data_IF_428318143430
#
_entry.id   IF_428318143430
#
_cell.length_a   1.000
_cell.length_b   1.000
_cell.length_c   1.000
_cell.angle_alpha   90.00
_cell.angle_beta   90.00
_cell.angle_gamma   90.00
#
_symmetry.space_group_name_H-M   'P 1'
#
loop_
_entity.id
_entity.type
_entity.pdbx_description
1 polymer ?
#
# COMPACT_ATOMS: atom_id res chain seq x y z
N UNK A 1 -10.27 13.84 12.80
CA UNK A 1 -9.75 13.09 14.20
C UNK A 1 -10.09 11.88 14.02
N UNK A 2 -8.68 11.27 14.56
CA UNK A 2 -8.80 9.27 14.98
C UNK A 2 -9.64 9.54 15.83
N UNK A 3 -10.55 8.27 15.83
CA UNK A 3 -11.76 7.52 17.24
C UNK A 3 -10.74 6.71 17.90
N UNK A 4 -10.81 6.49 19.29
CA UNK A 4 -9.99 5.40 19.76
C UNK A 4 -9.95 4.10 19.27
N UNK A 5 -10.66 3.48 18.83
CA UNK A 5 -10.87 2.24 18.00
C UNK A 5 -9.64 1.93 16.61
N UNK A 6 -9.88 3.29 16.13
CA UNK A 6 -9.16 3.33 14.78
C UNK A 6 -7.48 3.63 15.28
N UNK A 7 -7.20 3.83 16.77
CA UNK A 7 -6.20 3.98 17.53
C UNK A 7 -5.49 2.33 17.55
N UNK A 8 -6.48 1.97 18.41
CA UNK A 8 -6.22 0.49 18.28
C UNK A 8 -6.11 -0.53 17.28
N UNK A 9 -6.62 0.01 16.40
CA UNK A 9 -6.23 -0.92 15.19
C UNK A 9 -5.03 -0.51 14.17
N UNK A 10 -4.37 0.98 14.73
CA UNK A 10 -3.40 0.85 14.26
C UNK A 10 -2.23 0.58 15.24
N UNK A 11 -2.21 0.32 16.10
CA UNK A 11 -1.47 -0.16 17.45
C UNK A 11 -1.23 -1.83 17.03
N UNK A 12 -3.10 -2.13 16.56
CA UNK A 12 -2.47 -3.65 16.44
C UNK A 12 -2.12 -4.22 15.35
N UNK A 13 -2.12 -3.52 13.86
CA UNK A 13 -1.55 -3.81 12.63
C UNK A 13 0.07 -3.62 13.07
N UNK A 14 0.41 -2.60 13.93
CA UNK A 14 2.49 -2.44 13.94
C UNK A 14 2.71 -3.24 14.61
N UNK A 15 1.78 -3.79 15.65
CA UNK A 15 1.87 -4.83 16.90
C UNK A 15 2.77 -6.13 16.22
N UNK A 16 1.86 -6.59 14.91
CA UNK A 16 2.07 -7.85 14.04
C UNK A 16 2.73 -7.39 12.86
N UNK A 17 2.71 -6.68 12.37
CA UNK A 17 3.77 -6.47 10.81
C UNK A 17 5.15 -6.07 10.88
N UNK A 18 5.00 -4.59 11.99
CA UNK A 18 6.67 -4.72 12.40
C UNK A 18 7.46 -5.80 12.91
N UNK A 19 7.38 -7.06 13.88
CA UNK A 19 8.39 -7.75 13.68
C UNK A 19 8.22 -8.63 12.56
N UNK A 20 6.91 -9.04 11.63
CA UNK A 20 7.47 -9.78 10.54
C UNK A 20 8.08 -8.85 9.31
N UNK A 21 8.21 -7.69 9.04
CA UNK A 21 9.39 -6.75 8.89
C UNK A 21 10.49 -6.87 8.65
N UNK A 22 10.56 -7.02 9.78
CA UNK A 22 11.89 -7.57 10.35
C UNK A 22 12.49 -8.62 10.20
N UNK A 23 11.62 -9.80 10.63
CA UNK A 23 12.26 -11.30 9.69
C UNK A 23 12.20 -11.39 8.80
N UNK A 24 11.94 -9.90 7.45
CA UNK A 24 11.70 -9.71 6.31
C UNK A 24 12.86 -10.15 6.08
N UNK A 25 14.08 -9.32 6.93
CA UNK A 25 15.40 -9.08 6.56
C UNK A 25 16.12 -10.47 6.46
N UNK A 26 15.82 -11.22 6.88
CA UNK A 26 16.77 -12.43 6.86
C UNK A 26 16.38 -13.33 6.65
N UNK A 27 14.79 -13.58 6.05
CA UNK A 27 13.84 -14.60 6.16
C UNK A 27 14.12 -14.55 4.12
N UNK A 28 13.63 -13.54 3.44
CA UNK A 28 13.90 -13.14 1.85
C UNK A 28 14.76 -13.47 1.17
N UNK A 29 16.21 -13.69 1.58
CA UNK A 29 17.00 -13.50 1.07
C UNK A 29 17.64 -14.86 1.20
N UNK A 30 16.93 -15.79 2.39
CA UNK A 30 17.10 -17.34 2.23
C UNK A 30 16.35 -17.95 1.31
N UNK A 31 15.13 -17.51 1.64
CA UNK A 31 13.77 -18.09 0.56
C UNK A 31 13.97 -18.16 -0.53
N UNK A 32 14.92 -16.36 -1.40
CA UNK A 32 15.31 -16.20 -2.84
C UNK A 32 16.51 -17.00 -3.09
N UNK A 33 17.14 -17.74 -2.48
CA UNK A 33 18.28 -18.56 -2.55
C UNK A 33 17.65 -19.63 -3.79
N UNK A 34 16.34 -20.14 -2.86
CA UNK A 34 15.71 -21.54 -3.47
C UNK A 34 15.09 -21.12 -4.68
N UNK A 35 14.97 -19.82 -5.46
CA UNK A 35 13.81 -18.89 -6.38
C UNK A 35 15.20 -19.56 -7.45
N UNK A 36 14.28 -20.25 -8.41
CA UNK A 36 15.26 -20.04 -9.68
C UNK A 36 14.75 -19.14 -11.00
N UNK A 37 15.23 -18.86 -12.17
CA UNK A 37 14.44 -17.50 -13.18
C UNK A 37 12.37 -17.93 -13.79
N UNK A 38 12.63 -18.73 -13.12
CA UNK A 38 10.98 -19.08 -13.70
C UNK A 38 10.40 -19.04 -12.68
N UNK A 39 10.71 -18.80 -11.26
CA UNK A 39 10.20 -19.03 -10.43
C UNK A 39 9.33 -17.38 -10.08
N UNK A 40 7.95 -17.60 -10.20
CA UNK A 40 6.85 -16.15 -9.82
C UNK A 40 6.71 -15.90 -8.71
N UNK A 41 6.48 -16.57 -7.39
CA UNK A 41 6.71 -16.81 -6.14
C UNK A 41 7.98 -17.61 -5.04
N UNK A 42 7.92 -17.06 -3.87
CA UNK A 42 8.83 -17.80 -2.82
C UNK A 42 8.50 -18.77 -2.59
N UNK A 43 9.00 -19.80 -2.16
CA UNK A 43 8.54 -20.77 -1.50
C UNK A 43 7.62 -20.58 -0.53
N UNK A 44 6.77 -22.14 -0.51
CA UNK A 44 5.13 -21.25 0.57
C UNK A 44 5.33 -21.27 2.07
N UNK A 45 6.21 -21.61 2.37
CA UNK A 45 6.61 -21.43 3.49
C UNK A 45 7.23 -19.41 4.22
N UNK A 46 7.52 -19.21 3.09
CA UNK A 46 7.96 -17.93 3.13
C UNK A 46 7.23 -16.75 1.98
N UNK A 47 5.70 -17.44 1.78
CA UNK A 47 4.78 -16.81 1.11
C UNK A 47 4.37 -15.64 1.86
N UNK A 48 4.42 -15.43 3.22
CA UNK A 48 4.24 -13.91 3.70
C UNK A 48 4.78 -12.85 3.21
N UNK A 49 6.29 -13.12 2.98
CA UNK A 49 7.55 -12.13 2.64
C UNK A 49 7.19 -11.85 0.97
N UNK A 50 6.66 -12.39 0.15
CA UNK A 50 6.16 -11.76 -0.95
C UNK A 50 5.56 -10.69 -1.17
N UNK A 51 5.02 -9.96 -2.25
CA UNK A 51 4.06 -9.46 -2.49
C UNK A 51 2.79 -10.16 -2.97
N UNK A 52 1.87 -9.27 -2.97
CA UNK A 52 0.56 -9.81 -3.04
C UNK A 52 -0.08 -10.41 -4.54
N UNK A 53 1.40 -10.41 -5.32
CA UNK A 53 1.44 -11.81 -6.35
C UNK A 53 -0.04 -11.11 -7.73
N UNK A 54 -0.06 -9.79 -7.50
CA UNK A 54 -0.95 -9.26 -8.81
C UNK A 54 0.10 -8.97 -9.94
N UNK A 55 -1.34 -9.28 -10.86
CA UNK A 55 -0.62 -9.80 -12.27
C UNK A 55 -0.89 -8.25 -13.30
N UNK A 56 0.50 -7.87 -13.59
CA UNK A 56 0.74 -6.53 -13.97
C UNK A 56 1.49 -6.87 -15.89
N UNK A 57 0.66 -6.20 -16.54
CA UNK A 57 0.90 -6.60 -17.93
C UNK A 57 1.46 -8.63 -18.56
N UNK A 58 0.83 -9.32 -17.61
CA UNK A 58 0.37 -10.76 -17.75
C UNK A 58 1.81 -11.13 -17.21
N UNK A 59 2.49 -10.79 -16.05
CA UNK A 59 3.45 -11.06 -15.11
C UNK A 59 3.17 -10.78 -14.26
N UNK A 60 3.75 -11.93 -12.99
CA UNK A 60 3.48 -11.77 -11.57
C UNK A 60 4.50 -11.00 -10.57
N UNK A 61 3.51 -9.58 -10.12
CA UNK A 61 4.28 -8.96 -9.11
C UNK A 61 5.16 -9.55 -8.21
N UNK A 62 4.94 -11.19 -7.34
CA UNK A 62 4.92 -11.12 -6.35
C UNK A 62 6.02 -11.40 -5.66
N UNK A 63 7.07 -11.86 -6.67
CA UNK A 63 8.71 -11.08 -6.47
C UNK A 63 9.47 -10.66 -7.67
N UNK A 64 8.27 -10.11 -8.90
CA UNK A 64 9.68 -10.10 -10.03
C UNK A 64 9.23 -8.52 -10.27
N UNK A 65 8.58 -7.70 -9.31
CA UNK A 65 8.29 -6.21 -9.31
C UNK A 65 6.93 -6.06 -9.98
N UNK A 66 6.14 -5.08 -9.87
CA UNK A 66 4.80 -4.12 -9.83
C UNK A 66 5.38 -3.52 -11.29
N UNK A 67 4.67 -2.91 -12.34
CA UNK A 67 4.98 -2.39 -13.66
C UNK A 67 5.96 -0.77 -13.47
N UNK A 68 5.40 -0.48 -12.51
CA UNK A 68 5.53 0.94 -12.44
C UNK A 68 7.37 0.22 -11.96
N UNK A 69 7.20 0.12 -11.08
CA UNK A 69 8.70 -0.63 -10.59
C UNK A 69 9.91 -1.63 -11.70
N UNK A 70 9.33 -2.54 -12.37
CA UNK A 70 10.11 -3.11 -13.88
C UNK A 70 10.47 -1.64 -14.53
N UNK A 71 9.68 -0.74 -14.74
CA UNK A 71 9.84 0.32 -16.05
C UNK A 71 10.73 1.34 -15.26
N UNK A 72 11.01 1.13 -14.31
CA UNK A 72 11.96 2.54 -13.47
C UNK A 72 13.29 1.30 -13.20
N UNK A 73 13.02 0.16 -12.76
CA UNK A 73 14.51 -0.14 -11.93
C UNK A 73 15.11 -1.15 -12.73
N UNK A 74 14.32 -1.64 -14.06
CA UNK A 74 14.66 -2.81 -14.90
C UNK A 74 14.98 -2.33 -16.01
N UNK A 75 16.47 -2.84 -16.48
CA UNK A 75 16.40 -2.82 -18.18
C UNK A 75 15.49 -3.37 -18.94
N UNK A 76 15.17 -2.35 -19.45
CA UNK A 76 14.52 -3.35 -20.48
C UNK A 76 12.88 -3.99 -20.22
N UNK A 77 12.50 -2.94 -18.77
CA UNK A 77 11.59 -3.68 -17.88
C UNK A 77 11.54 -5.48 -17.61
N UNK A 78 12.05 -5.78 -17.60
CA UNK A 78 12.33 -7.49 -17.20
C UNK A 78 13.86 -7.36 -16.65
N UNK A 79 14.08 -7.85 -15.28
CA UNK A 79 14.82 -8.18 -14.78
C UNK A 79 14.54 -9.17 -13.22
N UNK A 80 14.69 -10.66 -13.70
CA UNK A 80 15.06 -11.78 -12.51
C UNK A 80 15.94 -11.96 -12.01
N UNK A 81 16.65 -11.11 -11.58
CA UNK A 81 17.91 -11.64 -10.91
C UNK A 81 17.97 -11.85 -9.58
N UNK A 82 18.86 -12.04 -8.67
CA UNK A 82 18.52 -12.82 -7.37
C UNK A 82 18.18 -10.91 -6.33
N UNK A 83 19.31 -10.27 -6.92
CA UNK A 83 19.25 -8.86 -6.48
C UNK A 83 18.57 -7.94 -6.91
N UNK A 84 18.11 -7.74 -8.55
CA UNK A 84 16.31 -7.33 -8.64
C UNK A 84 15.05 -7.85 -8.00
N UNK A 85 15.36 -9.03 -7.28
CA UNK A 85 14.14 -9.63 -6.60
C UNK A 85 14.08 -9.05 -5.08
N UNK A 86 15.34 -9.23 -4.69
CA UNK A 86 15.78 -8.86 -3.42
C UNK A 86 15.10 -7.76 -3.16
N UNK A 87 15.76 -6.32 -3.73
CA UNK A 87 15.36 -5.08 -3.73
C UNK A 87 14.29 -4.95 -4.04
N UNK A 88 13.09 -5.59 -4.83
CA UNK A 88 11.68 -5.60 -5.09
C UNK A 88 10.87 -5.88 -3.88
N UNK A 89 11.51 -7.19 -2.63
CA UNK A 89 11.02 -7.50 -1.52
C UNK A 89 11.58 -6.75 -0.60
N UNK A 90 13.00 -5.48 -0.59
CA UNK A 90 12.74 -4.96 0.26
C UNK A 90 12.06 -3.62 -0.03
N UNK A 91 11.65 -3.13 -0.77
CA UNK A 91 10.56 -2.52 -1.22
C UNK A 91 9.28 -2.75 -0.69
N UNK A 92 8.82 -4.17 -0.87
CA UNK A 92 7.57 -3.95 -0.41
C UNK A 92 7.99 -5.69 0.82
N UNK A 93 7.85 -5.11 1.48
CA UNK A 93 8.02 -6.17 2.95
C UNK A 93 6.61 -6.94 3.05
N UNK A 94 6.53 -8.12 3.39
CA UNK A 94 5.30 -8.66 3.67
C UNK A 94 3.69 -7.84 2.97
N UNK A 95 4.15 -8.13 1.49
CA UNK A 95 3.41 -7.37 0.79
C UNK A 95 2.35 -8.37 0.87
N UNK A 96 2.17 -10.18 0.55
CA UNK A 96 1.35 -10.83 0.88
C UNK A 96 0.91 -11.11 1.95
N UNK A 97 1.56 -10.86 3.14
CA UNK A 97 0.90 -10.77 4.62
C UNK A 97 -0.83 -9.70 4.65
N UNK A 98 0.32 -8.23 4.26
CA UNK A 98 -0.81 -6.84 4.41
C UNK A 98 -1.84 -6.89 3.94
N UNK A 99 -1.64 -7.83 2.27
CA UNK A 99 -2.82 -7.73 1.55
C UNK A 99 -3.74 -8.98 1.49
N UNK A 100 -3.27 -9.85 2.12
CA UNK A 100 -3.85 -11.10 1.93
C UNK A 100 -4.74 -11.82 3.45
N UNK A 101 -3.53 -11.16 4.58
CA UNK A 101 -4.37 -12.11 5.66
C UNK A 101 -4.85 -10.61 6.93
N UNK A 102 -3.74 -9.52 6.51
CA UNK A 102 -4.38 -8.16 7.50
C UNK A 102 -5.30 -7.44 6.29
N UNK A 103 -4.74 -7.16 5.28
CA UNK A 103 -5.83 -6.04 4.21
C UNK A 103 -7.42 -6.89 4.32
N UNK A 104 -8.08 -5.69 3.24
CA UNK A 104 -9.39 -6.02 3.08
C UNK A 104 -9.51 -6.48 1.88
N UNK A 105 -10.40 -7.56 1.81
CA UNK A 105 -10.71 -7.90 0.37
C UNK A 105 -12.09 -6.81 -0.05
N UNK A 106 -11.32 -6.63 -1.33
CA UNK A 106 -12.61 -5.58 -2.13
C UNK A 106 -14.23 -5.86 -1.86
N UNK A 107 -14.25 -7.19 -2.03
CA UNK A 107 -15.51 -7.85 -2.03
C UNK A 107 -16.53 -8.10 -1.09
N UNK A 108 -15.94 -7.78 0.12
CA UNK A 108 -16.44 -7.85 1.27
C UNK A 108 -16.49 -6.32 1.93
N UNK A 109 -16.35 -5.76 1.12
CA UNK A 109 -16.94 -4.23 1.77
C UNK A 109 -18.48 -3.96 0.79
N UNK A 110 -18.95 -3.26 2.06
CA UNK A 110 -20.01 -2.64 2.00
C UNK A 110 -20.38 -1.07 0.81
N UNK A 111 -20.76 -1.25 -0.21
CA UNK A 111 -20.49 -0.11 -1.15
C UNK A 111 -21.05 1.24 -0.39
N UNK A 112 -22.65 1.03 0.01
CA UNK A 112 -23.23 1.77 0.59
C UNK A 112 -23.01 2.54 2.11
N UNK A 113 -21.86 1.51 2.57
CA UNK A 113 -20.70 2.42 3.83
C UNK A 113 -19.92 3.18 3.85
N UNK A 114 -19.31 3.69 2.84
CA UNK A 114 -18.33 4.11 2.45
C UNK A 114 -18.05 5.50 2.65
N UNK A 115 -17.32 6.55 3.86
CA UNK A 115 -17.75 7.38 3.62
C UNK A 115 -16.11 8.47 4.05
N UNK A 116 -16.33 9.75 3.26
CA UNK A 116 -15.07 10.00 3.30
C UNK A 116 -15.04 11.37 3.45
N UNK A 117 -13.95 11.54 4.42
CA UNK A 117 -13.73 13.22 5.41
C UNK A 117 -12.02 14.09 5.06
N UNK A 118 -12.60 14.88 4.23
CA UNK A 118 -11.24 15.81 3.83
C UNK A 118 -11.25 15.83 2.38
N UNK A 119 -10.25 15.75 1.62
CA UNK A 119 -10.02 16.15 0.10
C UNK A 119 -9.52 14.82 -0.41
N UNK A 120 -10.12 13.72 -0.98
CA UNK A 120 -9.89 12.86 -2.13
C UNK A 120 -8.56 12.74 -2.82
N UNK A 121 -8.42 14.15 -3.30
CA UNK A 121 -7.01 14.29 -4.31
C UNK A 121 -5.87 14.60 -3.30
N UNK A 122 -5.68 14.52 -2.38
CA UNK A 122 -4.70 14.92 -0.93
C UNK A 122 -3.30 13.83 -1.51
N UNK A 123 -3.24 12.95 -1.97
CA UNK A 123 -2.43 11.70 -2.39
C UNK A 123 -1.55 12.57 -3.55
N UNK A 124 -1.84 13.16 -4.49
CA UNK A 124 -2.17 13.75 -5.71
C UNK A 124 -0.97 15.16 -5.88
N UNK A 125 -1.41 16.30 -4.66
CA UNK A 125 -1.09 17.29 -4.21
C UNK A 125 0.65 17.63 -3.64
N UNK A 126 1.28 16.85 -3.83
CA UNK A 126 3.10 16.39 -3.95
C UNK A 126 3.43 17.03 -2.54
N UNK A 127 2.43 17.26 -1.47
CA UNK A 127 3.13 18.05 -0.65
C UNK A 127 2.88 19.42 -0.24
N UNK A 128 2.48 20.11 -1.29
CA UNK A 128 2.30 21.63 -1.63
C UNK A 128 1.53 22.31 -0.80
N UNK A 129 0.35 21.80 -0.33
CA UNK A 129 -0.54 22.22 0.97
C UNK A 129 -0.97 20.89 2.22
N UNK A 130 -0.88 21.33 3.34
CA UNK A 130 -1.13 20.77 4.56
C UNK A 130 -3.03 20.33 3.85
N UNK A 131 -2.91 19.07 3.91
CA UNK A 131 -4.24 18.49 3.97
C UNK A 131 -4.35 17.03 3.85
N UNK A 132 -5.98 16.33 4.31
CA UNK A 132 -5.62 15.01 4.74
C UNK A 132 -7.10 14.80 4.05
N UNK A 133 -6.94 13.05 3.74
CA UNK A 133 -7.94 12.26 3.58
C UNK A 133 -8.54 11.27 4.65
N UNK A 134 -9.66 10.80 4.91
CA UNK A 134 -9.98 9.48 5.81
C UNK A 134 -11.18 9.14 4.64
N UNK A 135 -11.08 7.97 4.97
CA UNK A 135 -12.08 6.51 4.28
C UNK A 135 -12.23 5.91 5.28
N UNK A 136 -13.75 5.86 5.55
CA UNK A 136 -14.22 4.64 6.40
C UNK A 136 -14.71 3.77 5.45
N UNK A 137 -15.27 2.60 5.94
CA UNK A 137 -16.19 1.67 5.52
C UNK A 137 -16.37 0.38 6.69
N UNK A 138 -17.59 -0.08 5.99
CA UNK A 138 -18.34 -1.36 6.74
C UNK A 138 -17.89 -2.95 6.08
N UNK A 139 -18.02 -3.37 5.96
CA UNK A 139 -17.20 -5.45 5.84
C UNK A 139 -18.66 -5.86 5.80
N UNK A 140 -19.10 -6.67 5.30
CA UNK A 140 -20.46 -7.52 5.35
C UNK A 140 -20.32 -8.18 6.66
N UNK A 141 -19.08 -8.31 7.00
CA UNK A 141 -19.03 -8.81 8.64
C UNK A 141 -19.32 -8.31 9.67
N UNK A 142 -19.92 -6.42 9.59
CA UNK A 142 -20.35 -5.81 10.33
C UNK A 142 -18.68 -5.13 10.90
N UNK A 143 -17.75 -5.44 10.70
CA UNK A 143 -16.52 -4.98 11.10
C UNK A 143 -16.31 -3.54 10.27
N UNK A 144 -15.46 -2.50 10.93
CA UNK A 144 -15.21 -1.26 10.31
C UNK A 144 -13.64 -0.95 10.25
N UNK A 145 -13.24 -0.63 8.83
CA UNK A 145 -11.33 0.01 8.77
C UNK A 145 -11.93 1.15 8.12
N UNK A 146 -10.51 1.73 8.16
CA UNK A 146 -10.23 3.13 7.98
C UNK A 146 -9.14 3.24 6.84
N UNK A 147 -8.93 4.42 6.14
CA UNK A 147 -8.04 4.69 6.08
C UNK A 147 -7.38 5.76 5.94
N UNK A 148 -6.31 6.34 6.46
CA UNK A 148 -6.14 7.74 6.94
C UNK A 148 -4.60 8.34 6.04
N UNK A 149 -4.76 9.02 4.71
CA UNK A 149 -4.05 10.13 4.53
C UNK A 149 -3.56 11.14 4.86
N UNK A 150 -2.32 11.97 5.39
CA UNK A 150 -2.39 13.23 5.94
C UNK A 150 -1.23 13.83 5.41
N UNK A 151 -0.88 15.15 4.50
CA UNK A 151 -0.14 15.78 4.36
C UNK A 151 0.33 16.79 5.28
N UNK A 152 1.42 17.23 6.13
CA UNK A 152 1.72 17.96 7.05
C UNK A 152 2.82 19.18 6.24
N UNK A 153 2.73 20.13 5.54
CA UNK A 153 3.34 21.00 5.18
C UNK A 153 4.41 21.75 6.14
N UNK A 154 5.37 21.76 5.65
CA UNK A 154 6.92 22.06 7.15
C UNK A 154 6.73 24.22 6.65
N UNK A 155 7.41 24.75 7.66
CA UNK A 155 7.18 26.10 7.19
C UNK A 155 9.00 26.61 7.51
N UNK A 156 9.07 27.88 7.57
CA UNK A 156 10.96 28.08 7.33
C UNK A 156 11.52 27.71 6.68
N UNK A 157 12.72 27.19 7.42
CA UNK A 157 13.66 26.47 6.88
C UNK A 157 13.35 25.21 6.71
N UNK A 158 12.76 24.29 7.10
CA UNK A 158 11.86 22.96 5.74
C UNK A 158 10.87 23.29 5.19
N UNK A 159 10.50 24.92 5.14
CA UNK A 159 9.91 24.78 3.63
C UNK A 159 10.42 24.08 2.35
N UNK A 160 9.63 23.28 1.23
CA UNK A 160 10.81 22.50 0.36
C UNK A 160 10.35 20.84 1.17
N UNK A 161 10.51 20.71 2.21
CA UNK A 161 10.03 19.40 2.93
C UNK A 161 8.33 18.76 3.60
N UNK A 162 8.57 18.22 3.36
CA UNK A 162 6.44 18.28 3.97
C UNK A 162 6.39 16.09 4.71
N UNK A 163 5.86 16.56 6.28
CA UNK A 163 5.46 14.83 6.65
C UNK A 163 4.32 14.57 5.78
N UNK A 164 4.30 13.01 5.54
CA UNK A 164 3.51 12.35 4.95
C UNK A 164 3.11 11.14 5.81
N UNK A 165 1.68 11.07 6.44
CA UNK A 165 1.35 10.12 6.86
C UNK A 165 0.40 9.41 6.26
N UNK A 166 0.53 7.84 6.04
CA UNK A 166 -0.33 6.90 5.72
C UNK A 166 -0.82 5.97 6.39
N UNK A 167 -1.82 5.83 7.41
CA UNK A 167 -2.29 4.64 8.06
C UNK A 167 -3.45 3.96 8.07
N UNK A 168 -3.40 2.68 8.78
CA UNK A 168 -4.57 1.98 8.60
C UNK A 168 -4.72 0.66 7.60
N UNK A 169 -5.49 1.17 6.52
CA UNK A 169 -6.17 0.47 5.22
C UNK A 169 -5.43 1.48 3.69
N UNK A 170 -5.41 0.66 2.83
CA UNK A 170 -5.08 1.54 1.98
C UNK A 170 -7.14 1.78 0.57
N UNK A 171 -7.99 2.55 1.60
CA UNK A 171 -8.75 2.93 1.32
C UNK A 171 -8.67 3.74 0.23
N UNK A 172 -7.67 5.09 0.10
CA UNK A 172 -7.86 5.94 -0.12
C UNK A 172 -8.28 5.64 -2.22
N UNK A 173 -8.26 3.94 -2.32
CA UNK A 173 -8.45 3.66 -3.53
C UNK A 173 -9.31 3.26 -3.99
N UNK A 174 -10.81 3.98 -2.70
CA UNK A 174 -11.76 3.53 -3.28
C UNK A 174 -12.63 4.88 -2.72
N UNK A 175 -11.70 5.86 -2.57
CA UNK A 175 -12.05 7.39 -1.83
C UNK A 175 -12.93 7.93 -2.98
N UNK A 176 -13.97 8.21 -2.67
CA UNK A 176 -15.61 8.30 -3.53
C UNK A 176 -16.04 7.27 -4.54
N UNK A 177 -16.27 6.02 -3.70
CA UNK A 177 -16.97 4.81 -4.15
C UNK A 177 -18.09 4.91 -3.22
N UNK A 178 -19.30 4.56 -4.01
CA UNK A 178 -20.25 4.84 -3.31
C UNK A 178 -21.42 2.98 -4.02
N UNK A 179 -22.75 3.05 -3.51
CA UNK A 179 -23.33 1.98 -4.08
C UNK A 179 -23.30 1.96 -5.41
N UNK A 180 -23.25 2.99 -6.41
CA UNK A 180 -23.78 3.12 -7.85
C UNK A 180 -22.49 2.88 -8.56
N UNK A 181 -21.52 3.82 -8.14
CA UNK A 181 -20.50 3.68 -8.74
C UNK A 181 -19.12 2.99 -8.08
N UNK A 182 -19.26 2.04 -7.23
CA UNK A 182 -18.51 1.04 -6.80
C UNK A 182 -17.65 0.23 -7.67
N UNK A 183 -18.70 -0.76 -8.30
CA UNK A 183 -18.25 -1.52 -9.74
C UNK A 183 -16.88 -0.52 -10.40
N UNK A 184 -17.04 0.69 -10.68
CA UNK A 184 -16.24 1.01 -11.55
C UNK A 184 -14.52 0.89 -10.72
N UNK A 185 -14.73 1.08 -9.49
CA UNK A 185 -12.79 0.96 -8.16
C UNK A 185 -12.80 -0.07 -8.59
N UNK A 186 -13.57 -0.92 -8.84
CA UNK A 186 -13.13 -2.64 -8.67
C UNK A 186 -13.05 -3.51 -10.13
N UNK A 187 -13.43 -2.83 -10.80
CA UNK A 187 -13.57 -3.24 -12.56
C UNK A 187 -12.10 -3.93 -13.40
N UNK A 188 -10.93 -2.82 -13.04
CA UNK A 188 -10.00 -3.18 -13.19
C UNK A 188 -9.19 -4.28 -12.10
N UNK A 189 -8.62 -5.41 -12.44
CA UNK A 189 -8.14 -6.49 -11.58
C UNK A 189 -7.16 -5.37 -10.92
N UNK A 190 -6.84 -4.43 -10.64
CA UNK A 190 -5.86 -3.61 -9.99
C UNK A 190 -5.80 -3.71 -8.88
N UNK A 191 -7.07 -4.24 -7.68
CA UNK A 191 -7.05 -4.60 -6.37
C UNK A 191 -7.73 -5.37 -5.78
N UNK A 192 -8.11 -6.80 -5.92
CA UNK A 192 -8.36 -7.68 -5.48
C UNK A 192 -8.40 -7.22 -3.51
N UNK A 193 -7.40 -7.01 -3.13
CA UNK A 193 -7.16 -6.44 -1.70
C UNK A 193 -6.38 -5.14 -1.61
N UNK A 194 -7.07 -4.27 -0.37
CA UNK A 194 -6.28 -3.20 -0.32
C UNK A 194 -5.62 -3.96 1.53
N UNK A 195 -4.51 -3.25 1.33
CA UNK A 195 -3.43 -3.34 1.70
C UNK A 195 -3.27 -2.78 3.32
N UNK A 196 -2.99 -3.33 4.19
CA UNK A 196 -2.69 -2.43 5.59
C UNK A 196 -1.67 -1.97 5.06
N UNK A 197 -1.38 -0.10 5.64
CA UNK A 197 -0.31 0.44 5.44
C UNK A 197 0.22 1.58 7.06
N UNK A 198 1.32 1.65 7.37
CA UNK A 198 1.40 2.16 8.68
C UNK A 198 2.66 3.11 8.42
N UNK A 199 2.94 3.98 7.30
CA UNK A 199 3.84 4.60 7.21
C UNK A 199 3.68 6.20 7.39
N UNK A 200 5.12 6.40 7.70
CA UNK A 200 4.96 7.67 8.30
C UNK A 200 6.53 8.22 7.95
N UNK A 201 6.19 9.18 6.91
CA UNK A 201 7.60 10.20 5.79
C UNK A 201 7.79 11.39 6.34
N UNK A 202 8.97 11.64 7.33
CA UNK A 202 8.64 13.17 7.84
C UNK A 202 9.43 14.13 7.10
N UNK A 203 10.64 13.65 6.04
CA UNK A 203 10.68 14.55 5.34
C UNK A 203 10.79 14.15 3.55
N UNK A 204 9.41 13.69 3.40
CA UNK A 204 9.58 13.71 1.49
C UNK A 204 9.55 15.40 1.18
N UNK A 205 10.46 15.67 0.02
CA UNK A 205 10.45 16.78 -0.83
C UNK A 205 9.14 17.19 -1.43
N UNK A 206 8.85 18.42 -1.39
CA UNK A 206 8.04 18.65 -2.19
C UNK A 206 8.02 18.93 -3.52
N UNK A 207 6.92 18.40 -4.47
CA UNK A 207 7.05 18.40 -5.87
C UNK A 207 6.09 19.55 -6.32
N UNK A 208 6.36 20.88 -6.47
CA UNK A 208 6.21 22.15 -7.18
C UNK A 208 5.28 21.99 -8.57
N UNK A 209 5.82 20.66 -9.27
CA UNK A 209 5.40 20.86 -10.66
C UNK A 209 4.53 19.77 -10.61
N UNK A 210 3.69 18.99 -9.61
CA UNK A 210 2.50 18.16 -9.19
C UNK A 210 1.49 19.42 -8.94
N UNK A 211 1.21 20.31 -10.47
CA UNK A 211 -0.11 21.10 -9.93
C UNK A 211 -1.03 20.34 -10.21
N UNK A 212 -2.19 20.11 -9.58
CA UNK A 212 -3.61 19.46 -9.80
C UNK A 212 -3.89 19.43 -10.95
N UNK A 213 -3.58 17.69 -11.51
CA UNK A 213 -5.01 17.11 -12.69
C UNK A 213 -5.80 16.97 -12.43
#
# INVERSE_FOLDING_TARGET
MLKFKELLQILAIIAVELPLEILGYIIVPIALAFCNKQSERLPRWARYFEDAGDYYDGENSAINGDSGWRKEHYPNGKNRTYFARLLWLYRNHIGYFSSRINGVKVSEIEPSSVRVQGNIKVTSNGGVISDFCKVTCKLKNGRTRFGLYKVVRYKGFLSGFYCRIYVGWKLMDIAGANALNFKEFTQKDDKKYLKTVWCINPFKKVNQNRKEK
#
